data_IF_972456230921
#
_entry.id   IF_972456230921
#
_cell.length_a   1.000
_cell.length_b   1.000
_cell.length_c   1.000
_cell.angle_alpha   90.00
_cell.angle_beta   90.00
_cell.angle_gamma   90.00
#
_symmetry.space_group_name_H-M   'P 1'
#
loop_
_entity.id
_entity.type
_entity.pdbx_description
1 polymer ?
#
# COMPACT_ATOMS: atom_id res chain seq x y z
N UNK A 1 9.12 30.09 -13.88
CA UNK A 1 10.37 29.25 -14.89
C UNK A 1 9.54 27.59 -13.82
N UNK A 2 9.21 26.90 -14.92
CA UNK A 2 9.08 25.43 -13.92
C UNK A 2 10.41 24.79 -14.46
N UNK A 3 11.09 23.75 -13.29
CA UNK A 3 12.19 23.28 -13.59
C UNK A 3 11.78 21.99 -14.29
N UNK A 4 12.42 21.94 -15.95
CA UNK A 4 12.14 21.27 -16.74
C UNK A 4 12.97 19.56 -16.05
N UNK A 5 11.57 18.92 -15.68
CA UNK A 5 12.00 17.18 -15.15
C UNK A 5 12.14 16.57 -16.40
N UNK A 6 13.64 15.58 -16.12
CA UNK A 6 13.64 14.85 -16.98
C UNK A 6 12.77 14.19 -17.37
N UNK A 7 11.87 13.83 -18.80
CA UNK A 7 10.82 12.78 -18.85
C UNK A 7 11.12 11.30 -18.93
N UNK A 8 12.68 11.01 -19.02
CA UNK A 8 13.16 9.74 -19.41
C UNK A 8 14.05 9.21 -18.00
N UNK A 9 13.05 8.44 -17.12
CA UNK A 9 13.75 6.97 -16.27
C UNK A 9 13.73 6.31 -17.33
N UNK A 10 14.59 5.01 -17.37
CA UNK A 10 14.66 4.12 -18.26
C UNK A 10 12.95 3.09 -17.11
N UNK A 11 12.19 3.05 -18.09
CA UNK A 11 11.05 2.77 -17.90
C UNK A 11 11.26 1.21 -18.21
N UNK A 12 12.25 0.50 -17.81
CA UNK A 12 12.20 -1.00 -18.01
C UNK A 12 12.11 -1.30 -16.33
N UNK A 13 12.24 -0.59 -15.18
CA UNK A 13 13.34 -0.96 -14.42
C UNK A 13 11.90 -1.34 -12.94
N UNK A 14 10.63 -0.79 -13.34
CA UNK A 14 9.84 -0.54 -12.12
C UNK A 14 8.72 -1.72 -12.40
N UNK A 15 8.29 -1.90 -11.60
CA UNK A 15 7.06 -2.98 -11.56
C UNK A 15 5.86 -2.40 -12.22
N UNK A 16 5.32 -3.21 -13.13
CA UNK A 16 4.14 -3.35 -13.85
C UNK A 16 3.25 -2.79 -12.79
N UNK A 17 2.27 -1.86 -13.30
CA UNK A 17 0.86 -1.80 -12.74
C UNK A 17 0.18 -2.71 -13.11
N UNK A 18 -1.02 -3.63 -12.57
CA UNK A 18 -1.75 -4.48 -12.72
C UNK A 18 -2.59 -4.04 -13.83
N UNK A 19 -2.98 -4.67 -14.51
CA UNK A 19 -3.96 -4.22 -15.81
C UNK A 19 -5.50 -3.26 -15.57
N UNK A 20 -5.98 -3.83 -14.67
CA UNK A 20 -7.39 -3.26 -14.02
C UNK A 20 -6.95 -2.04 -13.25
N UNK A 21 -5.81 -1.79 -12.95
CA UNK A 21 -5.66 -0.97 -11.86
C UNK A 21 -4.64 0.66 -12.77
N UNK A 22 -4.12 0.00 -13.92
CA UNK A 22 -3.01 1.39 -14.41
C UNK A 22 -3.52 2.47 -14.63
N UNK A 23 -5.24 2.45 -15.63
CA UNK A 23 -5.58 3.83 -15.85
C UNK A 23 -6.45 4.72 -14.67
N UNK A 24 -6.63 4.00 -13.41
CA UNK A 24 -6.85 4.54 -12.20
C UNK A 24 -6.00 5.77 -11.22
N UNK A 25 -4.28 4.91 -11.50
CA UNK A 25 -3.31 5.84 -11.16
C UNK A 25 -3.72 7.23 -11.04
N UNK A 26 -2.70 7.58 -9.81
CA UNK A 26 -2.24 9.35 -10.28
C UNK A 26 -1.12 9.46 -11.50
N UNK A 27 -1.05 10.64 -12.06
CA UNK A 27 -0.37 10.82 -12.50
C UNK A 27 1.15 11.17 -12.17
N UNK A 28 2.21 10.62 -12.23
CA UNK A 28 3.89 10.87 -11.67
C UNK A 28 3.63 12.18 -11.36
N UNK A 29 3.43 13.31 -11.50
CA UNK A 29 3.67 14.75 -11.28
C UNK A 29 2.07 15.20 -10.92
N UNK A 30 1.39 13.91 -10.25
CA UNK A 30 0.59 14.25 -9.49
C UNK A 30 0.18 16.12 -8.91
N UNK A 31 -0.59 16.89 -8.90
CA UNK A 31 -0.81 18.03 -8.42
C UNK A 31 -1.44 17.98 -7.17
N UNK A 32 -2.42 17.30 -7.03
CA UNK A 32 -3.58 17.28 -6.03
C UNK A 32 -3.34 17.74 -4.50
N UNK A 33 -2.11 17.15 -4.05
CA UNK A 33 -1.65 17.76 -2.34
C UNK A 33 -0.43 18.76 -2.46
N UNK A 34 -0.44 19.75 -2.19
CA UNK A 34 0.65 20.60 -3.04
C UNK A 34 1.85 20.70 -1.83
N UNK A 35 1.54 20.34 -0.81
CA UNK A 35 2.35 19.90 0.26
C UNK A 35 3.03 18.84 -0.30
N UNK A 36 2.42 17.32 -0.39
CA UNK A 36 2.91 15.85 -0.80
C UNK A 36 4.22 16.54 -2.01
N UNK A 37 3.58 17.63 -2.99
CA UNK A 37 4.46 17.65 -4.06
C UNK A 37 6.17 18.54 -3.63
N UNK A 38 6.00 19.54 -3.07
CA UNK A 38 7.21 20.26 -2.56
C UNK A 38 7.60 19.16 -1.99
N UNK A 39 7.34 18.19 -0.96
CA UNK A 39 7.93 16.83 -0.73
C UNK A 39 8.88 16.09 -1.35
N UNK A 40 7.92 16.14 -2.65
CA UNK A 40 8.43 14.73 -3.71
C UNK A 40 9.73 15.88 -4.64
N UNK A 41 9.73 16.89 -4.75
CA UNK A 41 10.66 17.99 -5.93
C UNK A 41 11.79 17.88 -4.90
N UNK A 42 11.95 18.05 -3.32
CA UNK A 42 12.94 18.18 -2.57
C UNK A 42 14.06 17.09 -2.40
N UNK A 43 12.93 15.61 -2.35
CA UNK A 43 13.80 14.81 -2.65
C UNK A 43 14.11 14.01 -3.87
N UNK A 44 13.26 14.83 -4.75
CA UNK A 44 13.87 14.40 -5.79
C UNK A 44 15.31 15.44 -6.11
N UNK A 45 15.18 16.74 -5.58
CA UNK A 45 16.37 17.56 -6.17
C UNK A 45 17.96 17.00 -5.03
N UNK A 46 17.48 15.90 -4.10
CA UNK A 46 18.75 15.40 -3.35
C UNK A 46 18.96 14.07 -3.74
N UNK A 47 17.77 12.95 -4.26
CA UNK A 47 18.04 11.73 -4.61
C UNK A 47 17.00 11.64 -6.27
N UNK A 48 18.08 12.31 -7.51
CA UNK A 48 17.50 13.00 -8.84
C UNK A 48 17.19 10.95 -9.27
N UNK A 49 17.64 10.06 -8.79
CA UNK A 49 17.50 8.63 -9.11
C UNK A 49 16.65 7.70 -8.46
N UNK A 50 15.98 7.95 -7.80
CA UNK A 50 15.30 7.74 -6.91
C UNK A 50 13.52 7.46 -7.44
N UNK A 51 12.55 6.69 -7.31
CA UNK A 51 11.09 6.66 -7.90
C UNK A 51 10.40 8.54 -7.95
N UNK A 52 10.75 8.99 -6.99
CA UNK A 52 10.56 10.59 -6.46
C UNK A 52 8.76 10.62 -7.23
N UNK A 53 7.95 9.32 -7.52
CA UNK A 53 7.04 9.93 -7.78
C UNK A 53 5.46 8.84 -7.02
N UNK A 54 4.09 9.30 -7.48
CA UNK A 54 3.07 8.31 -6.68
C UNK A 54 3.60 6.99 -6.63
N UNK A 55 3.48 6.09 -5.60
CA UNK A 55 3.76 5.15 -5.28
C UNK A 55 2.42 4.31 -6.00
N UNK A 56 2.81 3.05 -6.88
CA UNK A 56 1.20 2.51 -7.67
C UNK A 56 0.96 1.29 -6.88
N UNK A 57 -0.02 0.64 -6.69
CA UNK A 57 -0.16 -0.96 -6.80
C UNK A 57 1.00 -1.78 -7.10
N UNK A 58 0.82 -2.89 -6.42
CA UNK A 58 1.82 -4.10 -6.62
C UNK A 58 0.96 -5.01 -6.41
N UNK A 59 1.43 -6.24 -7.11
CA UNK A 59 0.32 -7.73 -7.05
C UNK A 59 -0.29 -8.00 -8.84
N UNK A 60 -1.51 -8.41 -8.12
CA UNK A 60 -1.96 -9.62 -8.77
C UNK A 60 -3.03 -8.81 -9.25
N UNK A 61 -3.72 -8.07 -10.68
CA UNK A 61 -4.91 -7.57 -11.03
C UNK A 61 -6.25 -8.27 -10.68
N UNK A 62 -6.33 -10.00 -10.64
CA UNK A 62 -6.82 -10.54 -9.70
C UNK A 62 -7.26 -11.16 -8.88
N UNK A 63 -6.96 -10.44 -7.77
CA UNK A 63 -6.45 -10.53 -6.47
C UNK A 63 -7.86 -10.47 -5.83
N UNK A 64 -7.81 -11.72 -4.70
CA UNK A 64 -8.99 -11.57 -3.90
C UNK A 64 -8.59 -11.00 -2.81
N UNK A 65 -7.07 -10.69 -2.52
CA UNK A 65 -6.79 -9.86 -1.36
C UNK A 65 -6.14 -9.03 -2.20
N UNK A 66 -6.61 -7.66 -1.01
CA UNK A 66 -6.35 -6.31 -1.28
C UNK A 66 -5.24 -6.34 0.14
N UNK A 67 -4.05 -5.86 0.73
CA UNK A 67 -3.42 -5.18 1.57
C UNK A 67 -3.21 -3.89 1.57
N UNK A 68 -3.98 -3.11 2.45
CA UNK A 68 -3.29 -1.57 2.26
C UNK A 68 -2.56 -1.34 3.48
N UNK A 69 -1.62 0.07 3.04
CA UNK A 69 -0.50 0.56 4.00
C UNK A 69 -1.24 1.59 4.13
N UNK A 70 -0.28 3.01 5.08
CA UNK A 70 -0.78 3.97 4.68
C UNK A 70 0.03 4.99 3.58
N UNK A 71 1.02 5.02 3.47
CA UNK A 71 1.79 5.70 2.81
C UNK A 71 3.55 5.35 2.57
N UNK A 72 3.94 5.77 1.38
CA UNK A 72 5.43 5.47 1.17
C UNK A 72 6.44 5.76 1.99
N UNK A 73 7.56 5.20 2.62
CA UNK A 73 8.17 5.33 3.15
C UNK A 73 9.76 6.13 2.58
N UNK A 74 10.14 7.13 3.27
CA UNK A 74 11.40 7.98 2.05
C UNK A 74 12.05 6.93 1.28
N UNK A 75 13.30 6.17 2.33
CA UNK A 75 13.77 5.07 2.05
C UNK A 75 13.60 3.65 1.50
N UNK A 76 12.33 3.36 1.53
CA UNK A 76 11.23 2.94 1.38
C UNK A 76 10.63 2.58 0.45
N UNK A 77 9.22 2.58 -0.06
CA UNK A 77 8.48 2.89 -1.10
C UNK A 77 8.62 3.65 -2.34
N UNK A 78 8.98 4.88 -1.49
CA UNK A 78 9.55 6.89 -2.10
C UNK A 78 10.75 6.76 -2.87
N UNK A 79 11.56 5.72 -2.88
CA UNK A 79 13.24 5.72 -3.56
C UNK A 79 12.60 4.50 -4.45
N UNK A 80 12.21 3.45 -3.97
CA UNK A 80 11.46 2.16 -4.78
C UNK A 80 10.84 1.97 -6.40
N UNK A 81 9.65 3.00 -5.89
CA UNK A 81 8.62 2.64 -6.19
C UNK A 81 7.55 1.71 -6.29
N UNK A 82 8.05 0.28 -5.66
CA UNK A 82 7.27 -0.80 -4.63
C UNK A 82 7.44 -0.94 -3.56
N UNK A 83 5.82 -0.80 -3.14
CA UNK A 83 5.14 -0.74 -1.58
C UNK A 83 6.57 -1.67 -0.67
N UNK A 84 6.23 -1.27 0.75
CA UNK A 84 7.28 -2.25 1.72
C UNK A 84 8.40 -2.83 0.86
N UNK A 85 9.48 -1.62 0.11
CA UNK A 85 10.08 -2.39 -0.64
C UNK A 85 11.56 -1.20 0.22
N UNK A 86 12.48 -1.69 0.66
CA UNK A 86 13.57 -1.03 1.00
C UNK A 86 13.29 -0.43 2.78
N UNK A 87 12.20 -0.82 3.53
CA UNK A 87 11.77 0.35 5.06
C UNK A 87 11.74 -1.84 5.49
N UNK A 88 11.77 -1.32 7.02
CA UNK A 88 11.70 -2.64 7.81
C UNK A 88 10.58 -3.41 8.40
N UNK A 89 9.57 -3.20 6.76
CA UNK A 89 8.32 -3.65 7.11
C UNK A 89 8.21 -4.75 6.04
N UNK A 90 8.81 -4.49 5.30
CA UNK A 90 8.73 -5.38 3.69
C UNK A 90 9.22 -6.56 4.21
N UNK A 91 10.33 -7.48 4.99
CA UNK A 91 10.81 -8.92 5.18
C UNK A 91 9.51 -9.43 6.29
N UNK A 92 8.59 -8.69 7.04
CA UNK A 92 7.51 -9.27 7.57
C UNK A 92 6.42 -9.36 6.68
N UNK A 93 6.23 -8.32 5.70
CA UNK A 93 5.02 -8.71 4.84
C UNK A 93 5.03 -9.35 3.96
N UNK A 94 6.27 -9.59 3.21
CA UNK A 94 6.57 -10.22 2.01
C UNK A 94 6.57 -12.05 2.62
N UNK A 95 7.26 -11.61 3.17
CA UNK A 95 7.95 -13.48 4.29
C UNK A 95 6.32 -13.98 4.54
N UNK A 96 5.30 -12.96 5.06
CA UNK A 96 4.55 -13.90 5.34
C UNK A 96 3.31 -14.24 4.27
N UNK A 97 3.44 -12.92 2.95
CA UNK A 97 2.49 -13.49 2.21
C UNK A 97 2.88 -14.61 1.30
N UNK A 98 4.22 -14.38 1.36
CA UNK A 98 4.93 -16.38 1.22
C UNK A 98 4.63 -17.02 1.65
N UNK A 99 4.63 -17.30 2.68
CA UNK A 99 4.32 -18.67 3.72
C UNK A 99 2.90 -18.94 3.30
N UNK A 100 2.12 -18.01 3.34
CA UNK A 100 0.26 -18.12 2.42
C UNK A 100 0.23 -18.45 1.28
N UNK A 101 0.99 -18.82 0.28
CA UNK A 101 1.29 -18.70 -1.28
C UNK A 101 0.49 -17.75 -1.74
N UNK A 102 0.86 -16.56 -1.64
CA UNK A 102 0.65 -15.06 -2.35
C UNK A 102 2.00 -14.62 -2.62
N UNK A 103 2.70 -15.32 -2.40
CA UNK A 103 4.00 -14.25 -3.24
C UNK A 103 5.19 -15.26 -3.53
N UNK A 104 5.44 -15.48 -4.78
CA UNK A 104 6.68 -16.53 -5.14
C UNK A 104 7.78 -15.33 -5.34
N UNK A 105 9.01 -16.22 -5.54
CA UNK A 105 10.39 -15.86 -5.36
C UNK A 105 10.98 -15.06 -3.90
N UNK A 106 12.18 -14.78 -4.09
CA UNK A 106 12.61 -14.07 -2.94
C UNK A 106 12.40 -12.66 -2.88
N UNK A 107 12.14 -12.13 -1.62
CA UNK A 107 12.59 -10.62 -1.24
C UNK A 107 13.67 -10.42 -0.83
N UNK A 108 14.45 -9.65 -1.40
CA UNK A 108 15.31 -9.11 -1.51
C UNK A 108 15.85 -7.12 -1.26
N UNK A 109 14.69 -6.59 -0.77
CA UNK A 109 13.94 -5.27 -1.15
C UNK A 109 14.59 -4.48 -2.05
N UNK A 110 14.66 -5.07 -3.46
CA UNK A 110 14.94 -4.67 -4.58
C UNK A 110 13.80 -4.75 -5.12
N UNK A 111 13.56 -4.00 -6.10
CA UNK A 111 12.48 -3.97 -7.02
C UNK A 111 12.78 -4.62 -8.56
N UNK A 112 13.84 -5.54 -8.15
CA UNK A 112 14.59 -6.05 -9.92
C UNK A 112 14.73 -7.63 -8.95
N UNK A 113 14.63 -7.97 -7.65
CA UNK A 113 14.67 -9.08 -7.20
C UNK A 113 13.89 -10.46 -7.39
N UNK A 114 12.91 -10.65 -8.56
CA UNK A 114 11.87 -11.16 -8.89
C UNK A 114 10.46 -11.84 -8.47
N UNK A 115 10.61 -10.82 -7.12
CA UNK A 115 9.09 -11.19 -6.31
C UNK A 115 8.07 -10.79 -7.09
N UNK A 116 6.66 -11.61 -7.18
CA UNK A 116 6.02 -11.60 -7.41
C UNK A 116 4.67 -11.81 -6.25
N UNK A 117 3.08 -11.13 -6.82
CA UNK A 117 2.28 -11.79 -5.79
C UNK A 117 1.17 -12.56 -7.19
N UNK A 118 0.59 -13.04 -6.20
CA UNK A 118 -0.70 -14.07 -6.88
C UNK A 118 -1.48 -14.44 -5.65
N UNK A 119 -2.82 -13.55 -6.28
CA UNK A 119 -4.07 -13.34 -5.59
C UNK A 119 -3.91 -12.42 -4.17
N UNK A 120 -3.16 -11.87 -4.71
CA UNK A 120 -3.21 -10.76 -3.65
C UNK A 120 -2.52 -9.12 -4.53
N UNK A 121 -2.57 -8.34 -3.88
CA UNK A 121 -2.17 -6.88 -4.16
C UNK A 121 -1.72 -6.07 -3.11
N UNK A 122 -0.74 -4.76 -3.06
CA UNK A 122 -0.64 -4.49 -1.96
C UNK A 122 -0.76 -2.88 -2.39
N UNK A 123 -1.52 -1.40 -1.51
CA UNK A 123 -2.11 -0.48 -2.39
C UNK A 123 -1.42 0.42 -0.54
N UNK A 124 -1.72 1.69 -1.54
CA UNK A 124 -1.55 2.44 -0.21
C UNK A 124 -2.85 3.27 0.06
N UNK A 125 -2.94 3.78 1.24
CA UNK A 125 -3.99 5.14 1.21
C UNK A 125 -3.88 6.35 0.87
N UNK A 126 -2.45 6.82 1.02
CA UNK A 126 -2.19 8.12 0.42
C UNK A 126 -0.70 7.26 -0.60
N UNK A 127 -0.41 7.97 -1.90
CA UNK A 127 -0.11 7.43 -2.97
C UNK A 127 1.63 8.09 -2.43
N UNK A 128 1.46 9.40 -1.98
CA UNK A 128 3.02 10.05 -2.16
C UNK A 128 3.32 9.91 -0.71
N UNK A 129 4.91 10.41 -0.52
CA UNK A 129 5.79 10.51 1.10
C UNK A 129 5.06 11.74 1.99
N UNK A 130 4.48 11.58 3.20
CA UNK A 130 4.17 12.65 3.86
C UNK A 130 5.40 12.77 4.57
N UNK A 131 5.34 14.14 4.81
CA UNK A 131 6.39 14.35 5.83
C UNK A 131 6.17 13.64 7.40
N UNK A 132 7.25 13.07 7.67
CA UNK A 132 7.17 12.34 9.00
C UNK A 132 6.47 11.21 8.96
N UNK A 133 6.13 10.64 7.78
CA UNK A 133 4.74 9.54 7.69
C UNK A 133 3.49 9.78 8.35
N UNK A 134 3.08 11.15 8.15
CA UNK A 134 1.96 11.80 8.70
C UNK A 134 1.27 12.52 7.61
N UNK A 135 0.27 12.07 6.80
CA UNK A 135 -0.39 12.47 6.19
C UNK A 135 -1.57 13.57 6.69
N UNK A 136 -2.12 14.76 6.11
CA UNK A 136 -3.00 15.54 6.67
C UNK A 136 -4.41 15.17 6.61
N UNK A 137 -5.67 15.07 7.31
CA UNK A 137 -6.91 14.37 6.76
C UNK A 137 -6.85 15.03 5.39
N UNK A 138 -6.52 15.90 4.73
CA UNK A 138 -7.38 16.24 3.57
C UNK A 138 -6.36 15.58 2.59
N UNK A 139 -5.53 15.09 2.68
CA UNK A 139 -4.14 14.35 1.71
C UNK A 139 -4.94 13.01 1.46
N UNK A 140 -4.96 12.65 2.60
CA UNK A 140 -6.38 11.13 2.49
C UNK A 140 -6.88 11.20 2.24
N UNK A 141 -8.28 12.60 2.22
CA UNK A 141 -9.27 12.53 1.77
C UNK A 141 -9.27 12.54 0.07
N UNK A 142 -8.31 13.48 -0.11
CA UNK A 142 -7.94 13.21 -1.61
C UNK A 142 -7.52 12.48 -2.05
N UNK A 143 -6.37 11.67 -1.74
CA UNK A 143 -6.21 10.99 -2.00
C UNK A 143 -6.96 9.33 -2.40
N UNK A 144 -8.12 8.96 -1.30
CA UNK A 144 -9.19 8.22 -1.34
C UNK A 144 -9.56 7.49 -2.16
N UNK A 145 -9.87 8.72 -3.35
CA UNK A 145 -10.88 8.79 -4.49
C UNK A 145 -10.23 7.51 -5.64
N UNK A 146 -8.65 8.02 -5.18
CA UNK A 146 -7.72 6.51 -5.96
C UNK A 146 -8.22 5.09 -5.50
N UNK A 147 -7.66 5.19 -4.16
CA UNK A 147 -8.56 3.68 -3.25
C UNK A 147 -9.73 3.16 -3.49
N UNK A 148 -10.62 4.09 -3.55
CA UNK A 148 -11.79 3.60 -3.40
C UNK A 148 -11.87 2.80 -5.04
N UNK A 149 -11.17 3.48 -6.10
CA UNK A 149 -11.37 3.35 -7.64
C UNK A 149 -10.63 1.68 -7.90
N UNK A 150 -9.33 1.58 -7.27
CA UNK A 150 -8.47 0.53 -7.15
C UNK A 150 -9.01 -0.45 -6.47
N UNK A 151 -9.94 -0.45 -5.10
CA UNK A 151 -10.86 -1.86 -4.95
C UNK A 151 -11.96 -1.85 -5.16
N UNK A 152 -12.52 -1.28 -6.24
CA UNK A 152 -13.98 -1.08 -6.61
C UNK A 152 -13.59 -1.67 -7.83
N UNK A 153 -12.17 -1.59 -8.53
CA UNK A 153 -11.70 -2.42 -10.11
C UNK A 153 -11.06 -3.94 -9.92
N UNK A 154 -11.10 -4.13 -9.00
CA UNK A 154 -10.43 -5.67 -8.56
C UNK A 154 -11.85 -6.69 -8.30
N UNK A 155 -11.66 -7.62 -9.82
CA UNK A 155 -12.81 -8.29 -9.76
C UNK A 155 -13.36 -9.83 -9.08
N UNK A 156 -12.06 -9.85 -8.32
CA UNK A 156 -12.29 -11.34 -7.72
C UNK A 156 -12.29 -11.12 -5.78
N UNK A 157 -12.05 -8.78 -5.38
CA UNK A 157 -11.96 -9.30 -3.78
C UNK A 157 -12.82 -9.40 -3.25
N UNK A 158 -12.43 -10.42 -2.04
CA UNK A 158 -12.82 -10.83 -1.17
C UNK A 158 -12.17 -10.32 0.49
N UNK A 159 -11.54 -10.14 0.60
CA UNK A 159 -10.64 -9.50 2.06
C UNK A 159 -9.79 -8.59 1.45
N UNK A 160 -9.71 -7.34 2.63
CA UNK A 160 -8.81 -6.43 2.68
C UNK A 160 -8.58 -6.42 3.90
N UNK A 161 -7.06 -6.74 3.81
CA UNK A 161 -6.08 -6.50 5.11
C UNK A 161 -5.49 -4.63 5.54
N UNK A 162 -6.12 -4.02 6.62
CA UNK A 162 -5.87 -2.51 6.73
C UNK A 162 -4.66 -2.97 7.95
N UNK A 163 -3.25 -2.34 7.05
CA UNK A 163 -2.41 -2.06 7.91
C UNK A 163 -2.22 -0.69 8.95
N UNK A 164 -2.71 -0.81 10.26
CA UNK A 164 -2.80 0.70 11.62
C UNK A 164 -3.82 1.03 11.34
N UNK A 165 -4.38 1.88 12.20
CA UNK A 165 -5.61 2.63 12.24
C UNK A 165 -5.99 3.79 11.13
N UNK A 166 -4.97 4.35 10.60
CA UNK A 166 -5.03 5.21 9.41
C UNK A 166 -5.80 4.63 7.59
N UNK A 167 -4.84 3.42 7.66
CA UNK A 167 -5.17 2.39 6.75
C UNK A 167 -7.10 2.23 6.63
N UNK A 168 -7.02 1.02 7.70
CA UNK A 168 -8.31 1.07 8.09
C UNK A 168 -9.60 2.17 8.39
N UNK A 169 -9.38 3.44 8.57
CA UNK A 169 -10.20 4.55 8.19
C UNK A 169 -10.63 5.12 6.87
N UNK A 170 -9.43 4.79 6.22
CA UNK A 170 -9.54 4.88 4.91
C UNK A 170 -10.03 3.92 4.34
N UNK A 171 -9.66 2.94 3.97
CA UNK A 171 -10.62 1.19 3.62
C UNK A 171 -12.11 1.79 3.82
N UNK A 172 -12.40 1.43 5.28
CA UNK A 172 -13.75 1.26 5.63
C UNK A 172 -14.55 2.68 4.95
N UNK A 173 -14.16 3.76 4.57
CA UNK A 173 -14.80 4.86 3.82
C UNK A 173 -14.96 4.55 2.84
N UNK A 174 -13.81 4.23 1.65
CA UNK A 174 -13.55 4.08 0.59
C UNK A 174 -14.60 2.96 -0.11
N UNK A 175 -15.06 1.96 0.93
CA UNK A 175 -16.06 0.67 1.33
C UNK A 175 -17.61 1.11 1.54
N UNK A 176 -17.51 2.71 1.68
CA UNK A 176 -18.87 3.12 2.23
C UNK A 176 -19.07 2.55 3.47
N UNK A 177 -18.67 1.76 4.53
CA UNK A 177 -18.51 1.81 5.69
C UNK A 177 -18.54 2.71 6.80
N UNK A 178 -18.92 2.89 7.87
CA UNK A 178 -19.48 3.50 9.22
C UNK A 178 -18.24 3.58 10.21
N UNK A 179 -16.96 4.32 10.43
CA UNK A 179 -16.37 3.84 11.37
C UNK A 179 -16.75 4.02 12.93
N UNK A 180 -18.15 4.72 13.31
CA UNK A 180 -18.58 4.61 14.70
C UNK A 180 -18.79 3.00 14.70
N UNK A 181 -19.04 2.47 13.68
CA UNK A 181 -19.66 0.60 13.38
C UNK A 181 -18.18 -0.06 13.56
N UNK A 182 -17.08 0.51 12.57
CA UNK A 182 -16.18 -0.37 12.61
C UNK A 182 -15.12 0.16 13.10
N UNK A 183 -15.15 -0.40 14.94
CA UNK A 183 -13.75 -0.05 15.72
C UNK A 183 -12.67 -0.48 15.31
N UNK A 184 -11.39 -0.01 14.82
CA UNK A 184 -9.64 -0.88 14.95
C UNK A 184 -9.66 -0.99 16.18
N UNK A 185 -9.31 -2.91 15.95
CA UNK A 185 -8.57 -3.37 16.73
C UNK A 185 -7.67 -4.49 15.96
N UNK A 186 -6.51 -5.11 16.73
CA UNK A 186 -6.22 -5.69 15.31
C UNK A 186 -6.77 -7.47 15.63
N UNK A 187 -6.29 -8.00 14.24
CA UNK A 187 -7.62 -9.53 13.68
C UNK A 187 -9.31 -8.87 14.13
N UNK A 188 -9.49 -7.40 14.21
CA UNK A 188 -10.69 -7.46 13.93
C UNK A 188 -11.36 -7.58 12.85
N UNK A 189 -12.57 -7.77 12.30
CA UNK A 189 -13.41 -8.36 10.98
C UNK A 189 -14.34 -6.83 11.20
N UNK A 190 -14.51 -6.39 9.74
CA UNK A 190 -15.44 -5.85 9.55
C UNK A 190 -16.18 -5.94 8.03
N UNK A 191 -17.79 -6.18 8.13
CA UNK A 191 -18.48 -6.62 6.63
C UNK A 191 -19.02 -5.51 6.38
N UNK A 192 -18.43 -5.14 5.25
CA UNK A 192 -18.66 -3.85 4.59
C UNK A 192 -19.97 -3.94 3.46
N UNK A 193 -21.16 -3.33 3.67
CA UNK A 193 -21.82 -3.05 2.87
C UNK A 193 -21.70 -3.82 1.21
N UNK A 194 -22.63 -5.52 1.04
CA UNK A 194 -22.32 -5.58 -0.09
C UNK A 194 -20.84 -5.80 -0.70
N UNK A 195 -19.75 -5.55 0.18
CA UNK A 195 -18.16 -5.74 -0.33
C UNK A 195 -17.64 -6.99 0.82
N UNK A 196 -16.43 -6.64 0.20
CA UNK A 196 -15.31 -7.40 1.25
C UNK A 196 -15.26 -7.08 2.71
N UNK A 197 -14.65 -7.91 3.15
CA UNK A 197 -14.13 -8.11 4.68
C UNK A 197 -13.31 -7.67 4.70
N UNK A 198 -13.15 -6.36 5.22
CA UNK A 198 -11.85 -5.82 6.16
C UNK A 198 -11.34 -6.25 7.32
N UNK A 199 -10.05 -6.80 7.44
CA UNK A 199 -9.79 -7.31 8.65
C UNK A 199 -8.53 -6.14 8.69
N UNK A 200 -8.56 -6.00 10.04
CA UNK A 200 -7.45 -4.96 10.51
C UNK A 200 -6.10 -5.74 11.11
N UNK A 201 -4.84 -5.10 11.07
CA UNK A 201 -3.41 -5.36 11.93
C UNK A 201 -3.25 -4.23 12.32
N UNK A 202 -2.36 -4.23 12.86
CA UNK A 202 -1.68 -3.42 13.42
C UNK A 202 -0.53 -3.30 12.89
N UNK A 203 0.02 -2.24 12.20
CA UNK A 203 1.01 -2.10 11.39
C UNK A 203 2.38 -2.68 11.19
N UNK A 204 2.65 -3.36 10.51
CA UNK A 204 4.01 -4.36 10.37
C UNK A 204 5.68 -3.34 10.27
N UNK A 205 5.61 -2.13 10.90
CA UNK A 205 6.78 -1.46 10.68
C UNK A 205 7.41 -1.94 12.20
N UNK A 206 9.10 -1.98 11.60
CA UNK A 206 10.02 -2.37 12.58
C UNK A 206 9.66 -1.75 14.45
N UNK A 207 9.04 -0.71 14.25
CA UNK A 207 8.83 -0.18 15.39
C UNK A 207 7.67 -1.10 15.98
N UNK A 208 6.79 -1.25 15.52
CA UNK A 208 6.05 -2.49 16.48
C UNK A 208 6.41 -3.80 16.32
N UNK A 209 7.33 -3.75 15.67
CA UNK A 209 8.29 -5.42 15.93
C UNK A 209 8.69 -4.99 16.92
N UNK A 210 9.74 -4.32 17.15
CA UNK A 210 10.87 -4.14 18.05
C UNK A 210 10.37 -3.98 19.52
N UNK A 211 9.10 -3.30 19.86
CA UNK A 211 8.16 -3.14 20.84
C UNK A 211 7.49 -4.31 21.02
N UNK A 212 7.45 -5.18 20.58
CA UNK A 212 6.43 -6.37 20.64
C UNK A 212 5.20 -6.07 20.41
N UNK A 213 4.43 -4.85 20.19
CA UNK A 213 3.03 -4.47 20.10
C UNK A 213 2.75 -5.51 18.51
N UNK A 214 3.33 -6.03 17.81
CA UNK A 214 3.10 -7.07 17.08
C UNK A 214 3.99 -7.85 16.34
N UNK A 215 3.93 -9.48 16.87
CA UNK A 215 4.85 -9.96 16.57
C UNK A 215 4.89 -11.16 15.54
N UNK A 216 5.41 -11.92 14.91
CA UNK A 216 5.75 -12.73 13.28
C UNK A 216 4.18 -13.47 13.57
N UNK A 217 3.77 -13.97 14.73
CA UNK A 217 2.56 -14.70 15.03
C UNK A 217 1.36 -14.03 15.00
N UNK A 218 1.13 -12.88 15.84
CA UNK A 218 0.31 -12.15 15.30
C UNK A 218 -0.29 -11.85 13.89
N UNK A 219 1.05 -11.38 12.91
CA UNK A 219 1.07 -11.15 11.85
C UNK A 219 0.55 -12.25 10.59
N UNK A 220 0.83 -13.35 10.76
CA UNK A 220 0.28 -14.33 10.65
C UNK A 220 -0.99 -14.87 10.67
N UNK A 221 -1.37 -14.68 11.89
CA UNK A 221 -2.78 -15.12 12.30
C UNK A 221 -3.93 -14.25 11.89
N UNK A 222 -3.76 -12.77 11.02
CA UNK A 222 -4.41 -11.75 10.09
C UNK A 222 -4.43 -12.40 8.89
N UNK A 223 -3.57 -13.24 8.21
CA UNK A 223 -2.95 -13.74 6.78
C UNK A 223 -3.74 -15.10 6.60
N UNK A 224 -3.78 -15.75 8.06
CA UNK A 224 -4.15 -17.17 8.21
C UNK A 224 -5.95 -17.32 8.15
N UNK A 225 -6.46 -15.49 8.54
CA UNK A 225 -7.75 -15.52 8.88
C UNK A 225 -8.23 -14.81 7.86
N UNK A 226 -7.69 -14.50 6.91
CA UNK A 226 -7.92 -14.03 5.60
C UNK A 226 -8.02 -14.55 4.56
N UNK A 227 -7.04 -16.15 4.41
CA UNK A 227 -7.29 -17.13 3.59
C UNK A 227 -8.54 -18.15 4.17
N UNK A 228 -8.82 -18.39 5.61
CA UNK A 228 -10.22 -18.66 5.33
C UNK A 228 -11.31 -17.58 5.25
N UNK A 229 -11.46 -17.02 4.99
CA UNK A 229 -12.51 -15.79 4.59
C UNK A 229 -12.25 -15.98 3.17
N UNK A 230 -11.47 -16.38 2.45
CA UNK A 230 -11.64 -16.68 0.63
C UNK A 230 -12.85 -17.71 0.67
N UNK A 231 -13.00 -18.69 1.14
CA UNK A 231 -14.63 -19.35 1.17
C UNK A 231 -13.66 -21.04 -0.16
#
# INVERSE_FOLDING_TARGET
MSPDYPSAMPDASFPAIPAPLAPIQPPRDCPLCPRLVEVRHAVAAEYPTWWNAPVYPFGDGEAWLAVVGLAPGKHGAHRTGRPFTGDGAGPLLYGTLAKFGLAEGQFDARIDDGLTLTGAVILNAVKCLPPENKPTPDEIRTCRSFLEQELAALPRLKVVVALGQIAHQSVVKALGGRLPKARFAHLAEHRMPGGPVVLDSYHCSRYNQNTGRLTPEMFEAVFARAVALRG
#
